data_IF_987384998163
#
_entry.id   IF_987384998163
#
_cell.length_a   1.000
_cell.length_b   1.000
_cell.length_c   1.000
_cell.angle_alpha   90.00
_cell.angle_beta   90.00
_cell.angle_gamma   90.00
#
_symmetry.space_group_name_H-M   'P 1'
#
loop_
_entity.id
_entity.type
_entity.pdbx_description
1 polymer ?
#
# COMPACT_ATOMS: atom_id res chain seq x y z
N UNK A 1 -10.25 -1.90 25.05
CA UNK A 1 -10.14 -1.26 23.82
C UNK A 1 -11.25 -2.43 23.03
N UNK A 2 -11.81 -1.56 21.67
CA UNK A 2 -12.54 -2.78 20.46
C UNK A 2 -11.16 -3.47 19.93
N UNK A 3 -11.49 -4.99 19.56
CA UNK A 3 -10.51 -5.22 18.83
C UNK A 3 -10.82 -5.01 17.19
N UNK A 4 -9.85 -4.94 16.55
CA UNK A 4 -9.81 -4.46 15.11
C UNK A 4 -9.57 -5.98 14.18
N UNK A 5 -10.08 -5.75 13.06
CA UNK A 5 -10.23 -6.86 11.61
C UNK A 5 -8.90 -7.89 11.80
N UNK A 6 -7.66 -6.56 12.23
CA UNK A 6 -6.32 -7.69 11.91
C UNK A 6 -6.05 -8.27 13.26
N UNK A 7 -6.86 -8.20 14.16
CA UNK A 7 -7.10 -9.31 15.72
C UNK A 7 -7.75 -10.09 15.28
N UNK A 8 -8.42 -10.30 14.16
CA UNK A 8 -9.98 -11.67 14.18
C UNK A 8 -9.00 -12.69 13.57
N UNK A 9 -9.53 -14.01 14.40
CA UNK A 9 -9.41 -15.11 13.39
C UNK A 9 -9.85 -15.47 11.96
N UNK A 10 -10.79 -14.30 11.86
CA UNK A 10 -11.47 -14.12 10.52
C UNK A 10 -10.44 -13.11 9.37
N UNK A 11 -9.46 -12.84 9.92
CA UNK A 11 -8.63 -12.30 8.95
C UNK A 11 -8.22 -13.43 7.82
N UNK A 12 -8.16 -13.09 6.40
CA UNK A 12 -8.09 -13.56 5.54
C UNK A 12 -6.40 -13.78 4.98
N UNK A 13 -5.51 -13.96 6.08
CA UNK A 13 -4.17 -14.20 6.05
C UNK A 13 -3.37 -14.60 4.85
N UNK A 14 -4.00 -16.21 4.60
CA UNK A 14 -3.18 -16.98 3.87
C UNK A 14 -3.24 -16.30 2.28
N UNK A 15 -4.92 -15.93 2.39
CA UNK A 15 -5.42 -15.06 0.52
C UNK A 15 -4.42 -13.68 0.34
N UNK A 16 -4.16 -13.31 1.56
CA UNK A 16 -3.47 -11.77 1.19
C UNK A 16 -1.67 -12.42 1.53
N UNK A 17 -1.15 -13.41 2.08
CA UNK A 17 0.30 -13.45 1.23
C UNK A 17 0.35 -14.38 0.24
N UNK A 18 -0.55 -14.90 -0.26
CA UNK A 18 -0.35 -15.56 -1.54
C UNK A 18 -0.45 -14.37 -2.65
N UNK A 19 -1.04 -13.10 -2.37
CA UNK A 19 -1.76 -12.48 -3.27
C UNK A 19 -0.16 -11.68 -2.99
N UNK A 20 0.52 -11.38 -1.85
CA UNK A 20 1.98 -10.93 -1.80
C UNK A 20 3.00 -11.48 -2.27
N UNK A 21 2.62 -12.85 -2.35
CA UNK A 21 3.63 -13.35 -2.94
C UNK A 21 3.96 -13.39 -4.74
N UNK A 22 2.71 -13.02 -4.82
CA UNK A 22 2.80 -13.30 -7.11
C UNK A 22 3.14 -11.43 -7.12
N UNK A 23 3.06 -10.95 -6.09
CA UNK A 23 4.08 -9.21 -6.28
C UNK A 23 5.31 -9.45 -6.04
N UNK A 24 5.74 -10.46 -4.90
CA UNK A 24 7.25 -10.48 -5.31
C UNK A 24 8.20 -11.50 -6.10
N UNK A 25 7.08 -12.14 -7.19
CA UNK A 25 7.79 -12.79 -7.86
C UNK A 25 8.92 -12.86 -8.54
N UNK A 26 9.69 -14.07 -9.18
CA UNK A 26 10.51 -14.05 -10.08
C UNK A 26 10.87 -12.84 -11.13
N UNK A 27 9.96 -12.40 -11.23
CA UNK A 27 9.35 -11.48 -12.48
C UNK A 27 9.81 -10.45 -12.17
N UNK A 28 11.38 -9.85 -12.94
CA UNK A 28 11.86 -8.41 -13.09
C UNK A 28 11.19 -8.24 -14.04
N UNK A 29 10.47 -7.02 -14.28
CA UNK A 29 9.94 -6.11 -15.15
C UNK A 29 10.95 -5.79 -16.18
N UNK A 30 10.41 -5.82 -18.01
CA UNK A 30 11.36 -5.79 -18.93
C UNK A 30 12.05 -4.49 -18.80
N UNK A 31 11.69 -3.45 -17.91
CA UNK A 31 12.51 -2.04 -18.12
C UNK A 31 12.24 -2.02 -16.34
N UNK A 32 13.76 -2.52 -15.83
CA UNK A 32 13.64 -2.07 -14.44
C UNK A 32 14.41 -0.85 -13.56
N UNK A 33 14.42 0.24 -14.23
CA UNK A 33 15.10 1.16 -14.36
C UNK A 33 14.70 2.25 -13.63
N UNK A 34 14.29 2.40 -12.37
CA UNK A 34 15.94 3.72 -12.56
C UNK A 34 15.92 2.83 -10.38
N UNK A 35 15.08 2.08 -9.51
CA UNK A 35 15.36 1.66 -8.47
C UNK A 35 14.63 0.45 -7.96
N UNK A 36 15.44 -0.33 -7.36
CA UNK A 36 15.59 -1.38 -6.86
C UNK A 36 15.63 -0.89 -5.08
N UNK A 37 14.51 -1.16 -4.83
CA UNK A 37 14.46 -1.24 -2.91
C UNK A 37 14.62 -2.59 -2.54
N UNK A 38 15.36 -2.66 -1.52
CA UNK A 38 15.38 -4.31 -1.01
C UNK A 38 14.25 -4.63 0.63
N UNK A 39 14.07 -3.87 1.21
CA UNK A 39 12.36 -3.21 2.22
C UNK A 39 11.34 -3.32 1.37
N UNK A 40 11.44 -3.60 0.26
CA UNK A 40 9.78 -3.31 -0.40
C UNK A 40 8.85 -4.03 0.36
N UNK A 41 7.96 -3.45 0.54
CA UNK A 41 6.61 -4.10 1.33
C UNK A 41 5.83 -4.24 0.23
N UNK A 42 5.36 -5.73 -0.19
CA UNK A 42 3.95 -6.19 -0.90
C UNK A 42 3.04 -4.88 -0.94
N UNK A 43 2.12 -4.28 -1.77
CA UNK A 43 1.70 -3.23 -1.74
C UNK A 43 0.74 -3.76 -1.41
N UNK A 44 0.19 -5.24 -1.89
CA UNK A 44 -1.54 -5.79 -1.24
C UNK A 44 -1.14 -6.23 0.23
N UNK A 45 -0.39 -6.39 0.28
CA UNK A 45 -0.13 -6.61 2.20
C UNK A 45 -0.36 -5.37 2.60
N UNK A 46 0.35 -4.36 2.33
CA UNK A 46 0.73 -2.95 3.18
C UNK A 46 -1.05 -2.84 3.19
N UNK A 47 -1.87 -2.73 2.19
CA UNK A 47 -3.05 -2.43 1.42
C UNK A 47 -4.43 -2.80 2.66
N UNK A 48 -3.82 -4.36 2.62
CA UNK A 48 -4.54 -5.33 4.00
C UNK A 48 -4.21 -5.25 5.39
N UNK A 49 -3.27 -4.69 5.89
CA UNK A 49 -2.70 -4.49 7.05
C UNK A 49 -2.86 -3.04 7.22
N UNK A 50 -2.98 -2.41 6.55
CA UNK A 50 -3.76 -0.92 7.01
C UNK A 50 -5.23 -0.64 7.24
N UNK A 51 -5.92 -1.11 6.26
CA UNK A 51 -7.63 -1.38 5.85
C UNK A 51 -7.57 -1.99 7.29
N UNK A 52 -7.01 -3.75 7.77
CA UNK A 52 -7.80 -4.47 8.74
C UNK A 52 -7.48 -3.59 10.23
N UNK A 53 -6.31 -2.72 10.25
CA UNK A 53 -5.86 -1.54 11.72
C UNK A 53 -6.95 -0.96 11.83
N UNK A 54 -8.01 -0.44 11.20
CA UNK A 54 -9.08 0.22 10.94
C UNK A 54 -10.51 -0.18 11.20
N UNK A 55 -10.16 -1.24 10.17
CA UNK A 55 -11.89 -1.76 10.78
C UNK A 55 -12.34 -2.38 11.81
N UNK A 56 -13.14 -2.45 12.17
CA UNK A 56 -13.74 -3.34 13.22
C UNK A 56 -13.67 -5.19 13.13
N UNK A 57 -13.47 -5.92 14.30
CA UNK A 57 -12.99 -6.94 14.11
C UNK A 57 -14.44 -8.10 13.64
N UNK A 58 -15.34 -7.47 13.82
CA UNK A 58 -16.90 -8.59 12.85
C UNK A 58 -16.87 -7.73 11.85
N UNK A 59 -15.90 -7.10 10.86
CA UNK A 59 -16.36 -6.66 9.31
C UNK A 59 -16.52 -7.93 9.04
N UNK A 60 -17.10 -7.76 7.58
CA UNK A 60 -17.42 -8.48 6.58
C UNK A 60 -16.09 -9.10 5.88
N UNK A 61 -15.68 -10.08 5.84
CA UNK A 61 -14.76 -10.44 5.02
C UNK A 61 -14.57 -10.39 3.89
N UNK A 62 -15.53 -10.77 3.48
CA UNK A 62 -16.11 -10.79 1.91
C UNK A 62 -16.30 -8.91 0.97
N UNK A 63 -16.43 -8.41 1.89
CA UNK A 63 -16.59 -7.10 1.58
C UNK A 63 -15.17 -6.69 1.60
N UNK A 64 -14.82 -6.44 2.69
CA UNK A 64 -13.04 -6.64 3.33
C UNK A 64 -11.96 -6.81 1.88
N UNK A 65 -12.29 -8.53 1.36
CA UNK A 65 -11.50 -8.45 0.05
C UNK A 65 -11.84 -8.03 -1.50
N UNK A 66 -13.03 -7.52 -1.07
CA UNK A 66 -14.11 -6.71 -2.63
C UNK A 66 -13.26 -5.59 -2.53
N UNK A 67 -13.40 -4.46 -1.45
CA UNK A 67 -13.09 -3.28 -1.25
C UNK A 67 -11.49 -2.76 -1.35
N UNK A 68 -10.58 -3.70 -0.84
CA UNK A 68 -9.06 -3.72 -1.13
C UNK A 68 -8.99 -4.16 -2.05
N UNK A 69 -9.76 -4.96 -2.78
CA UNK A 69 -9.34 -5.43 -4.85
C UNK A 69 -8.62 -6.35 -4.31
N UNK A 70 -8.24 -7.44 -3.65
CA UNK A 70 -7.40 -8.11 -3.20
C UNK A 70 -7.33 -9.40 -4.15
N UNK A 71 -8.13 -9.69 -5.17
CA UNK A 71 -8.27 -10.73 -6.33
C UNK A 71 -7.59 -10.26 -7.49
N UNK A 72 -7.65 -9.05 -7.66
CA UNK A 72 -6.97 -8.27 -8.55
C UNK A 72 -5.63 -7.26 -8.38
N UNK A 73 -5.07 -7.70 -7.00
CA UNK A 73 -3.54 -6.97 -6.64
C UNK A 73 -3.49 -5.94 -6.28
N UNK A 74 -2.25 -5.74 -6.57
CA UNK A 74 -1.31 -4.49 -6.20
C UNK A 74 -2.02 -3.26 -7.28
N UNK A 75 -2.08 -3.77 -8.59
CA UNK A 75 -2.26 -3.00 -9.55
C UNK A 75 -3.83 -1.82 -9.55
N UNK A 76 -4.60 -2.61 -9.22
CA UNK A 76 -5.77 -2.24 -8.66
C UNK A 76 -6.01 -1.52 -7.60
N UNK A 77 -6.64 0.00 -7.63
CA UNK A 77 -7.28 1.31 -6.96
C UNK A 77 -8.11 0.49 -5.73
N UNK A 78 -7.88 0.90 -4.68
CA UNK A 78 -8.52 -0.31 -3.85
C UNK A 78 -9.85 1.33 -3.39
N UNK A 79 -11.17 1.15 -2.77
CA UNK A 79 -11.97 1.34 -2.60
C UNK A 79 -11.36 2.90 -1.39
N UNK A 80 -11.80 3.65 -1.65
CA UNK A 80 -11.13 5.07 -0.61
C UNK A 80 -11.60 4.84 0.22
N UNK A 81 -11.69 4.51 1.87
CA UNK A 81 -12.64 4.01 2.54
C UNK A 81 -12.74 4.84 3.91
N UNK A 82 -11.06 5.68 4.23
CA UNK A 82 -10.44 6.22 5.64
C UNK A 82 -10.16 7.88 5.30
N UNK A 83 -11.56 8.24 4.44
CA UNK A 83 -11.27 9.93 4.56
C UNK A 83 -11.08 10.29 5.68
N UNK A 84 -10.26 11.22 6.24
CA UNK A 84 -10.30 12.32 7.32
C UNK A 84 -9.76 11.58 8.08
N UNK A 85 -9.26 10.20 8.20
CA UNK A 85 -7.82 9.40 9.04
C UNK A 85 -6.53 9.88 8.72
N UNK A 86 -5.77 10.09 10.12
CA UNK A 86 -4.17 10.06 9.48
C UNK A 86 -3.47 8.74 9.72
N UNK A 87 -2.65 8.48 8.76
CA UNK A 87 -1.66 7.43 8.80
C UNK A 87 -0.09 8.55 8.84
N UNK A 88 0.57 7.69 10.21
CA UNK A 88 2.28 7.99 9.95
C UNK A 88 2.99 7.39 9.84
N UNK A 89 4.12 7.03 8.62
CA UNK A 89 4.86 6.47 8.87
C UNK A 89 6.45 6.72 8.79
N UNK A 90 7.42 6.44 10.26
CA UNK A 90 8.01 7.35 10.30
C UNK A 90 9.43 6.42 9.66
N UNK A 91 9.12 5.40 9.03
CA UNK A 91 9.81 4.16 8.18
C UNK A 91 9.63 3.87 6.65
N UNK A 92 9.51 4.95 6.33
CA UNK A 92 8.62 4.60 4.86
C UNK A 92 9.44 4.14 3.65
N UNK A 93 10.73 4.27 3.81
CA UNK A 93 11.79 3.62 2.71
C UNK A 93 10.96 4.19 1.42
N UNK A 94 11.09 3.06 1.01
CA UNK A 94 10.55 3.29 -0.89
C UNK A 94 8.93 4.04 -0.96
N UNK A 95 7.92 3.72 0.25
CA UNK A 95 7.08 4.46 -0.02
C UNK A 95 5.58 3.47 -0.22
N UNK A 96 5.74 2.11 0.00
CA UNK A 96 4.65 1.12 -0.40
C UNK A 96 4.00 1.40 0.16
N UNK A 97 4.08 1.53 2.37
CA UNK A 97 2.34 2.05 3.49
C UNK A 97 2.03 3.40 2.87
N UNK A 98 2.72 4.19 2.61
CA UNK A 98 2.61 5.46 2.27
C UNK A 98 1.68 5.48 1.46
N UNK A 99 1.85 5.00 0.14
CA UNK A 99 0.99 4.88 -1.30
C UNK A 99 -0.24 4.25 -0.86
N UNK A 100 -0.14 2.73 -0.38
CA UNK A 100 -1.35 2.56 -0.77
C UNK A 100 -2.11 3.26 1.01
N UNK A 101 -2.00 4.18 2.07
CA UNK A 101 -2.38 4.47 2.60
C UNK A 101 -3.41 5.89 1.93
N UNK A 102 -2.75 6.37 0.65
CA UNK A 102 -3.19 7.55 0.06
C UNK A 102 -3.84 6.39 -0.82
N UNK A 103 -3.69 5.73 -1.59
CA UNK A 103 -4.95 4.95 -2.33
C UNK A 103 -6.35 4.27 -1.91
N UNK A 104 -6.20 4.11 -0.06
CA UNK A 104 -7.74 4.13 0.96
C UNK A 104 -7.96 5.11 1.16
N UNK A 105 -7.35 6.48 0.85
CA UNK A 105 -8.20 8.06 1.08
C UNK A 105 -7.32 8.10 2.59
N UNK A 106 -6.78 7.71 3.27
CA UNK A 106 -5.70 8.27 4.11
C UNK A 106 -5.45 9.90 3.53
N UNK A 107 -4.94 10.46 4.93
CA UNK A 107 -4.46 11.54 4.90
C UNK A 107 -2.46 11.14 5.95
N UNK A 108 -1.61 11.14 4.79
CA UNK A 108 -0.78 10.07 5.18
C UNK A 108 0.77 11.37 5.17
N UNK A 109 1.45 11.14 5.84
CA UNK A 109 2.51 11.24 6.35
C UNK A 109 3.85 10.40 6.53
N UNK A 110 4.50 10.81 4.90
CA UNK A 110 5.81 9.94 5.41
C UNK A 110 6.98 10.41 5.68
N UNK A 111 7.98 9.85 6.62
CA UNK A 111 9.38 10.02 7.10
C UNK A 111 10.03 9.19 6.77
N UNK A 112 11.48 9.76 6.57
CA UNK A 112 12.32 8.78 5.59
C UNK A 112 13.79 9.68 6.48
N UNK A 113 14.92 8.80 6.79
CA UNK A 113 15.82 9.65 7.58
C UNK A 113 17.00 9.42 6.26
N UNK A 114 17.15 8.44 5.74
CA UNK A 114 17.99 7.77 4.52
C UNK A 114 17.99 8.65 3.12
N UNK A 115 18.98 9.53 2.80
CA UNK A 115 18.81 10.51 1.92
C UNK A 115 18.52 9.66 0.64
N UNK A 116 19.21 8.79 0.17
CA UNK A 116 18.68 8.20 -0.96
C UNK A 116 17.74 7.12 -0.65
N UNK A 117 16.71 6.74 0.12
CA UNK A 117 15.09 6.54 0.46
C UNK A 117 14.45 7.59 0.31
N UNK A 118 15.09 8.22 1.14
CA UNK A 118 14.25 9.79 0.85
C UNK A 118 13.75 10.23 -0.76
N UNK A 119 15.06 10.41 -1.72
CA UNK A 119 14.71 10.65 -2.82
C UNK A 119 13.35 9.79 -4.09
N UNK A 120 13.57 8.64 -3.18
CA UNK A 120 12.74 7.42 -4.22
C UNK A 120 11.31 7.46 -3.41
N UNK A 121 11.10 8.00 -2.06
CA UNK A 121 10.08 8.22 -1.88
C UNK A 121 9.16 9.35 -2.40
N UNK A 122 9.80 10.69 -2.96
CA UNK A 122 9.38 11.47 -3.39
C UNK A 122 9.51 11.26 -5.02
N UNK A 123 9.87 10.23 -5.32
CA UNK A 123 9.54 9.74 -7.06
C UNK A 123 8.95 8.94 -7.14
N UNK A 124 8.23 7.51 -6.19
CA UNK A 124 6.90 7.34 -5.83
C UNK A 124 6.08 8.17 -5.73
N UNK A 125 5.84 8.76 -4.67
CA UNK A 125 4.53 9.61 -4.22
C UNK A 125 4.07 10.77 -4.50
N UNK A 126 5.39 11.78 -4.59
CA UNK A 126 5.39 13.24 -4.93
C UNK A 126 5.59 13.52 -6.64
N UNK A 127 6.56 13.24 -7.36
CA UNK A 127 6.56 13.63 -8.27
C UNK A 127 5.71 13.26 -9.22
N UNK A 128 5.29 12.10 -9.42
CA UNK A 128 3.97 11.40 -10.50
C UNK A 128 2.90 12.26 -10.06
N UNK A 129 2.74 12.50 -8.89
CA UNK A 129 1.19 13.66 -8.48
C UNK A 129 1.39 14.66 -9.32
N UNK A 130 3.14 15.63 -9.19
CA UNK A 130 3.02 16.93 -9.26
C UNK A 130 3.65 17.04 -11.17
N UNK A 131 4.02 15.85 -11.86
CA UNK A 131 4.45 16.20 -12.73
C UNK A 131 3.74 15.17 -13.97
N UNK A 132 3.01 13.83 -13.31
CA UNK A 132 2.92 12.55 -14.32
C UNK A 132 2.15 13.21 -15.38
N UNK A 133 0.91 14.10 -15.14
CA UNK A 133 0.03 14.49 -16.63
C UNK A 133 0.94 14.96 -17.47
N UNK A 134 1.97 16.09 -17.17
CA UNK A 134 3.07 16.97 -18.17
C UNK A 134 3.78 16.08 -18.70
N UNK A 135 4.29 14.65 -18.19
CA UNK A 135 5.51 13.82 -18.80
C UNK A 135 4.37 12.64 -19.88
N UNK A 136 3.27 12.10 -19.87
CA UNK A 136 2.53 11.76 -20.35
C UNK A 136 2.16 12.00 -21.74
N UNK A 137 2.23 13.48 -22.49
CA UNK A 137 1.75 14.61 -23.19
C UNK A 137 3.18 14.88 -24.12
N UNK A 138 4.22 14.41 -23.69
CA UNK A 138 5.44 14.52 -24.99
C UNK A 138 5.76 13.29 -25.79
#
# INVERSE_FOLDING_TARGET
MERRLIESPSFPVEEVNRMSLKEKGPGRPPYWEMVFWWTRKPLIGARAIIAASLLPEDYDVNKFKSKIRLSEGHKANPEPMFMGKKLLDPFAGFGSIPLEGLRLGLDVTAVELLPTAYIFLKAVLEYPKKFGRQLVIG
#
